data_IF_681238615691
#
_entry.id   IF_681238615691
#
_cell.length_a   1.000
_cell.length_b   1.000
_cell.length_c   1.000
_cell.angle_alpha   90.00
_cell.angle_beta   90.00
_cell.angle_gamma   90.00
#
_symmetry.space_group_name_H-M   'P 1'
#
loop_
_entity.id
_entity.type
_entity.pdbx_description
1 polymer ?
#
# COMPACT_ATOMS: atom_id res chain seq x y z
N UNK A 1 13.44 -19.26 -0.95
CA UNK A 1 14.18 -17.82 -0.51
C UNK A 1 13.01 -17.18 0.37
N UNK A 2 12.92 -16.26 1.05
CA UNK A 2 12.67 -15.88 2.58
C UNK A 2 11.76 -14.65 1.76
N UNK A 3 10.49 -14.68 1.21
CA UNK A 3 9.55 -13.83 1.38
C UNK A 3 8.59 -13.54 1.64
N UNK A 4 8.49 -12.51 2.00
CA UNK A 4 7.64 -11.86 2.76
C UNK A 4 6.00 -12.55 2.76
N UNK A 5 6.10 -13.26 1.23
CA UNK A 5 4.56 -14.60 1.12
C UNK A 5 4.69 -15.52 2.06
N UNK A 6 5.80 -16.29 2.88
CA UNK A 6 5.94 -16.98 3.67
C UNK A 6 5.29 -16.54 5.20
N UNK A 7 4.81 -14.97 5.44
CA UNK A 7 4.43 -14.37 6.43
C UNK A 7 2.59 -14.67 6.34
N UNK A 8 2.36 -14.24 4.79
CA UNK A 8 1.47 -14.66 4.51
C UNK A 8 0.22 -15.36 5.19
N UNK A 9 0.33 -16.57 5.07
CA UNK A 9 -0.83 -17.25 5.61
C UNK A 9 -0.65 -17.09 7.12
N UNK A 10 0.73 -16.79 7.81
CA UNK A 10 0.84 -17.15 8.95
C UNK A 10 0.11 -15.49 9.70
N UNK A 11 0.17 -14.25 9.24
CA UNK A 11 -0.79 -13.15 8.96
C UNK A 11 -2.21 -13.33 8.91
N UNK A 12 -2.20 -13.86 8.22
CA UNK A 12 -4.20 -14.29 7.89
C UNK A 12 -4.95 -15.05 9.06
N UNK A 13 -3.84 -15.78 9.48
CA UNK A 13 -4.05 -16.99 10.68
C UNK A 13 -4.58 -15.95 12.01
N UNK A 14 -3.29 -14.87 12.34
CA UNK A 14 -3.80 -14.29 13.39
C UNK A 14 -4.84 -13.55 13.06
N UNK A 15 -5.36 -13.04 11.70
CA UNK A 15 -6.59 -11.98 11.14
C UNK A 15 -7.81 -13.23 11.40
N UNK A 16 -7.93 -14.18 11.60
CA UNK A 16 -9.18 -15.19 11.26
C UNK A 16 -10.06 -14.75 12.66
N UNK A 17 -9.72 -14.77 14.23
CA UNK A 17 -10.66 -14.33 15.31
C UNK A 17 -10.74 -12.73 14.67
N UNK A 18 -10.56 -12.22 14.22
CA UNK A 18 -11.27 -10.80 13.83
C UNK A 18 -12.17 -11.00 12.73
N UNK A 19 -11.97 -11.94 11.56
CA UNK A 19 -12.27 -12.28 10.49
C UNK A 19 -14.20 -12.67 11.07
N UNK A 20 -13.91 -13.70 11.71
CA UNK A 20 -15.41 -14.24 12.48
C UNK A 20 -16.15 -13.17 13.56
N UNK A 21 -15.71 -12.45 13.80
CA UNK A 21 -16.30 -11.32 14.62
C UNK A 21 -16.54 -10.34 13.80
N UNK A 22 -15.71 -9.86 12.73
CA UNK A 22 -16.56 -9.03 11.50
C UNK A 22 -17.76 -10.08 11.09
N UNK A 23 -17.77 -10.91 10.53
CA UNK A 23 -18.56 -12.23 10.17
C UNK A 23 -19.76 -11.80 11.00
N UNK A 24 -19.99 -12.28 12.29
CA UNK A 24 -20.69 -12.54 13.55
C UNK A 24 -21.87 -11.28 13.21
N UNK A 25 -20.87 -9.75 13.14
CA UNK A 25 -21.95 -8.76 12.67
C UNK A 25 -22.13 -8.56 11.64
N UNK A 26 -22.55 -8.93 10.85
CA UNK A 26 -22.59 -8.99 9.40
C UNK A 26 -21.89 -7.53 9.11
N UNK A 27 -20.67 -7.55 9.39
CA UNK A 27 -19.93 -6.50 8.36
C UNK A 27 -19.29 -7.04 6.68
N UNK A 28 -19.91 -6.37 5.92
CA UNK A 28 -19.22 -6.94 4.31
C UNK A 28 -17.95 -6.94 4.05
N UNK A 29 -17.10 -7.46 3.29
CA UNK A 29 -15.66 -7.16 2.45
C UNK A 29 -15.91 -6.04 1.89
N UNK A 30 -16.99 -5.12 1.54
CA UNK A 30 -16.60 -4.07 0.91
C UNK A 30 -16.94 -2.62 1.99
N UNK A 31 -17.43 -2.70 3.14
CA UNK A 31 -17.29 -2.16 4.33
C UNK A 31 -15.71 -2.00 4.85
N UNK A 32 -15.05 -3.07 5.07
CA UNK A 32 -13.71 -3.19 5.07
C UNK A 32 -12.65 -2.64 4.47
N UNK A 33 -13.23 -2.66 2.57
CA UNK A 33 -12.44 -1.66 1.68
C UNK A 33 -12.70 -0.59 2.16
N UNK A 34 -13.98 0.01 2.22
CA UNK A 34 -13.80 1.42 2.63
C UNK A 34 -13.53 1.80 3.78
N UNK A 35 -13.25 1.42 4.59
CA UNK A 35 -12.69 1.81 5.92
C UNK A 35 -11.43 1.45 5.76
N UNK A 36 -11.01 0.83 4.88
CA UNK A 36 -9.57 0.97 4.60
C UNK A 36 -9.19 2.29 3.89
N UNK A 37 -9.47 2.79 3.08
CA UNK A 37 -9.55 3.91 1.94
C UNK A 37 -9.73 5.14 2.83
N UNK A 38 -11.11 5.05 3.64
CA UNK A 38 -10.85 6.15 4.90
C UNK A 38 -9.91 6.28 5.89
N UNK A 39 -9.56 5.27 6.53
CA UNK A 39 -7.81 4.81 7.30
C UNK A 39 -7.23 5.74 6.41
N UNK A 40 -6.77 5.89 5.24
CA UNK A 40 -5.64 6.41 4.51
C UNK A 40 -5.76 7.45 4.06
N UNK A 41 -6.85 8.14 4.04
CA UNK A 41 -7.35 9.55 4.03
C UNK A 41 -6.69 10.29 5.63
N UNK A 42 -6.95 9.61 6.55
CA UNK A 42 -6.99 10.36 7.80
C UNK A 42 -5.15 9.89 8.35
N UNK A 43 -4.34 8.95 7.45
CA UNK A 43 -2.87 8.66 7.72
C UNK A 43 -2.79 10.08 7.09
N UNK A 44 -3.25 10.11 5.90
CA UNK A 44 -2.43 11.16 4.99
C UNK A 44 -2.39 12.49 5.64
N UNK A 45 -3.56 12.74 5.94
CA UNK A 45 -4.22 13.86 7.06
C UNK A 45 -3.42 14.27 7.71
N UNK A 46 -3.25 13.50 9.20
CA UNK A 46 -2.12 13.46 10.22
C UNK A 46 -0.59 13.07 10.12
N UNK A 47 -0.56 12.91 8.83
CA UNK A 47 0.99 13.21 7.91
C UNK A 47 0.94 14.30 7.49
N UNK A 48 -0.11 15.16 6.86
CA UNK A 48 0.99 16.22 6.29
C UNK A 48 0.04 17.38 7.49
N UNK A 49 -0.34 17.23 8.70
CA UNK A 49 -0.14 18.14 9.91
C UNK A 49 0.73 17.49 10.72
N UNK A 50 1.61 16.83 9.92
CA UNK A 50 3.00 16.31 11.44
C UNK A 50 4.13 17.57 11.48
N UNK A 51 3.74 18.97 10.94
CA UNK A 51 4.58 19.47 11.52
C UNK A 51 3.88 20.58 12.99
N UNK A 52 3.04 20.20 12.87
CA UNK A 52 2.20 20.66 14.44
C UNK A 52 2.04 19.62 15.26
N UNK A 53 2.63 18.35 15.18
CA UNK A 53 2.74 17.17 16.16
C UNK A 53 3.39 16.43 15.49
N UNK A 54 4.95 15.73 15.97
CA UNK A 54 5.14 15.16 15.35
C UNK A 54 4.96 13.44 16.35
N UNK A 55 3.91 13.53 16.70
CA UNK A 55 3.30 12.09 16.95
C UNK A 55 2.55 11.76 15.96
N UNK A 56 2.16 12.36 14.72
CA UNK A 56 1.47 12.34 13.71
C UNK A 56 2.18 11.48 12.75
N UNK A 57 3.59 11.40 12.56
CA UNK A 57 4.63 10.79 11.77
C UNK A 57 4.15 9.61 12.59
N UNK A 58 4.00 8.95 13.26
CA UNK A 58 3.87 7.54 13.60
C UNK A 58 2.56 6.88 12.89
N UNK A 59 1.51 7.70 12.50
CA UNK A 59 0.72 7.27 12.22
C UNK A 59 0.86 6.48 10.40
N UNK A 60 2.29 7.21 10.01
CA UNK A 60 2.65 6.10 8.91
C UNK A 60 2.55 4.34 9.52
N UNK A 61 3.65 4.41 10.11
CA UNK A 61 3.63 2.85 10.50
C UNK A 61 2.90 2.16 10.75
N UNK A 62 1.90 2.59 11.93
CA UNK A 62 0.78 2.25 12.45
C UNK A 62 -0.50 2.17 11.87
N UNK A 63 -0.07 2.85 10.90
CA UNK A 63 -1.70 3.21 10.07
C UNK A 63 -1.31 2.34 8.72
N UNK A 64 -0.83 2.14 8.29
CA UNK A 64 -0.18 1.42 7.17
C UNK A 64 0.00 0.13 7.36
N UNK A 65 0.20 -0.85 8.72
CA UNK A 65 0.65 -1.84 9.23
C UNK A 65 -1.37 -2.23 9.46
N UNK A 66 -2.25 -1.14 10.47
CA UNK A 66 -3.57 -1.43 10.02
C UNK A 66 -4.15 -1.45 8.69
N UNK A 67 -3.62 -0.89 7.95
CA UNK A 67 -4.28 -1.07 6.50
C UNK A 67 -3.91 -2.03 5.79
N UNK A 68 -3.02 -2.67 6.04
CA UNK A 68 -2.95 -4.30 5.27
C UNK A 68 -3.41 -5.08 5.91
N UNK A 69 -3.78 -4.90 7.31
CA UNK A 69 -4.71 -6.30 8.41
C UNK A 69 -6.00 -5.83 7.22
N UNK A 70 -6.24 -4.37 7.17
CA UNK A 70 -7.93 -4.49 6.32
C UNK A 70 -7.56 -5.21 4.96
N UNK A 71 -7.07 -4.83 4.16
CA UNK A 71 -6.91 -5.41 2.95
C UNK A 71 -6.62 -6.52 2.96
N UNK A 72 -6.51 -7.78 4.03
CA UNK A 72 -6.41 -8.86 4.08
C UNK A 72 -7.54 -9.13 4.13
N UNK A 73 -8.52 -8.75 5.50
CA UNK A 73 -9.23 -9.12 6.00
C UNK A 73 -10.58 -8.79 4.87
N UNK A 74 -10.66 -8.01 4.13
CA UNK A 74 -11.73 -7.76 2.96
C UNK A 74 -11.32 -8.87 1.98
N UNK A 75 -10.50 -9.11 1.82
CA UNK A 75 -9.43 -10.80 0.48
C UNK A 75 -10.39 -11.85 1.23
N UNK A 76 -10.19 -12.11 2.50
CA UNK A 76 -10.85 -13.36 3.41
C UNK A 76 -12.13 -13.20 3.04
N UNK A 77 -12.46 -11.76 4.19
CA UNK A 77 -14.38 -12.50 4.04
C UNK A 77 -14.85 -12.41 2.85
N UNK A 78 -14.26 -12.01 1.38
CA UNK A 78 -14.42 -11.92 0.07
C UNK A 78 -15.00 -13.97 0.26
N UNK A 79 -13.41 -14.36 0.32
CA UNK A 79 -13.72 -15.62 -0.21
C UNK A 79 -14.18 -16.70 0.78
N UNK A 80 -14.23 -16.27 2.08
CA UNK A 80 -14.15 -17.12 3.05
C UNK A 80 -16.02 -17.53 3.44
N UNK A 81 -16.79 -16.51 3.42
CA UNK A 81 -18.32 -16.08 3.08
C UNK A 81 -18.73 -15.67 1.87
N UNK A 82 -18.40 -16.27 1.08
CA UNK A 82 -18.66 -15.96 -0.26
C UNK A 82 -19.45 -14.45 -0.79
N UNK A 83 -18.69 -13.25 -0.06
CA UNK A 83 -18.81 -12.35 -0.99
C UNK A 83 -17.82 -11.34 -1.28
N UNK A 84 -17.48 -12.39 -2.90
CA UNK A 84 -16.82 -11.93 -3.78
C UNK A 84 -17.67 -11.40 -4.92
N UNK A 85 -17.53 -9.75 -5.18
CA UNK A 85 -18.58 -9.12 -6.24
C UNK A 85 -17.69 -8.61 -7.21
N UNK A 86 -18.12 -8.18 -8.24
CA UNK A 86 -17.58 -7.34 -9.95
C UNK A 86 -17.32 -5.82 -8.71
N UNK A 87 -18.30 -5.73 -8.10
CA UNK A 87 -17.89 -4.10 -7.32
C UNK A 87 -17.23 -3.65 -6.21
N UNK A 88 -17.16 -5.17 -5.46
CA UNK A 88 -16.06 -5.04 -4.54
C UNK A 88 -14.84 -5.21 -4.96
N UNK A 89 -14.36 -6.16 -5.99
CA UNK A 89 -12.59 -5.50 -7.01
C UNK A 89 -12.66 -4.57 -7.39
N UNK A 90 -13.62 -4.00 -8.19
CA UNK A 90 -13.31 -2.63 -8.82
C UNK A 90 -13.20 -1.73 -7.66
N UNK A 91 -13.77 -1.68 -6.55
CA UNK A 91 -13.42 -1.08 -5.12
C UNK A 91 -12.33 -1.07 -4.72
N UNK A 92 -12.10 -2.19 -4.41
CA UNK A 92 -10.58 -2.64 -3.96
C UNK A 92 -9.46 -2.46 -4.77
N UNK A 93 -9.35 -2.53 -6.13
CA UNK A 93 -8.69 -2.01 -6.90
C UNK A 93 -8.40 -0.48 -6.78
N UNK A 94 -9.24 0.35 -7.16
CA UNK A 94 -8.65 1.88 -7.35
C UNK A 94 -9.06 2.17 -5.97
N UNK A 95 -9.37 1.76 -4.86
CA UNK A 95 -9.27 2.07 -3.47
C UNK A 95 -8.20 1.91 -3.52
N UNK A 96 -7.21 1.04 -3.38
CA UNK A 96 -6.22 0.98 -3.00
C UNK A 96 -4.70 1.98 -3.86
N UNK A 97 -5.34 2.06 -5.14
CA UNK A 97 -4.62 2.96 -5.66
C UNK A 97 -4.77 4.67 -5.19
N UNK A 98 -5.96 5.07 -4.73
CA UNK A 98 -6.43 6.29 -4.17
C UNK A 98 -5.61 5.99 -2.75
N UNK A 99 -5.85 5.19 -2.33
CA UNK A 99 -4.77 5.02 -0.92
C UNK A 99 -4.14 5.36 -0.57
N UNK A 100 -2.84 4.75 -1.74
CA UNK A 100 -1.81 4.85 -1.85
C UNK A 100 -1.00 6.55 -2.65
N UNK A 101 -1.98 7.11 -3.06
CA UNK A 101 -2.07 8.51 -3.02
C UNK A 101 -1.67 9.62 -1.70
N UNK A 102 -2.99 9.15 -1.60
CA UNK A 102 -3.74 9.87 -0.47
C UNK A 102 -2.05 9.78 1.48
N UNK A 103 -2.03 8.61 1.39
CA UNK A 103 -0.55 7.92 2.04
C UNK A 103 0.63 8.45 1.70
N UNK A 104 1.49 8.89 0.33
CA UNK A 104 2.26 9.14 -0.16
C UNK A 104 2.30 10.69 -0.47
N UNK A 105 1.54 11.33 -1.05
CA UNK A 105 1.07 12.32 -1.03
C UNK A 105 2.02 13.74 0.01
N UNK A 106 1.83 13.54 1.32
CA UNK A 106 2.76 14.73 2.38
C UNK A 106 3.83 14.60 2.48
N UNK A 107 4.99 13.20 1.47
CA UNK A 107 5.98 13.07 1.52
C UNK A 107 6.57 14.61 0.88
N UNK A 108 6.20 15.14 -0.40
CA UNK A 108 5.97 16.59 -0.94
C UNK A 108 6.77 17.63 -0.12
N UNK A 109 6.29 17.82 1.11
CA UNK A 109 6.11 18.58 2.05
C UNK A 109 7.36 18.38 3.16
N UNK A 110 7.42 17.45 3.35
CA UNK A 110 8.56 17.06 4.39
C UNK A 110 10.12 16.90 3.73
N UNK A 111 9.98 16.52 2.27
CA UNK A 111 11.18 15.98 1.91
C UNK A 111 11.36 17.20 0.17
N UNK A 112 11.29 18.22 0.36
CA UNK A 112 11.34 19.52 -0.64
C UNK A 112 12.67 19.49 -1.48
N UNK A 113 13.77 18.79 -1.31
CA UNK A 113 15.47 18.54 -1.99
C UNK A 113 14.66 17.32 -2.99
N UNK A 114 13.86 16.12 -3.00
CA UNK A 114 13.65 15.30 -3.74
C UNK A 114 11.78 15.23 -4.63
N UNK A 115 11.46 16.67 -4.31
CA UNK A 115 9.97 16.95 -4.65
C UNK A 115 9.40 16.06 -5.99
N UNK A 116 10.63 16.33 -6.98
CA UNK A 116 10.05 15.41 -8.42
C UNK A 116 10.24 14.22 -8.75
N UNK A 117 11.65 13.40 -7.67
CA UNK A 117 11.30 12.53 -7.59
C UNK A 117 10.39 11.75 -7.03
N UNK A 118 9.73 12.19 -5.65
CA UNK A 118 8.77 11.79 -4.89
C UNK A 118 7.30 12.17 -6.10
N UNK A 119 7.20 12.86 -6.67
CA UNK A 119 6.36 12.65 -7.55
C UNK A 119 6.48 11.55 -8.74
N UNK A 120 7.39 11.42 -9.27
CA UNK A 120 7.82 10.15 -10.03
C UNK A 120 7.01 9.20 -9.43
N UNK A 121 7.41 8.95 -8.55
CA UNK A 121 7.47 7.93 -7.64
C UNK A 121 5.73 7.60 -7.08
N UNK A 122 4.87 8.70 -7.23
CA UNK A 122 3.94 8.31 -6.66
C UNK A 122 3.04 7.85 -8.04
N UNK A 123 3.36 8.16 -9.70
CA UNK A 123 3.55 8.38 -10.88
C UNK A 123 3.63 6.77 -11.32
N UNK A 124 4.85 6.55 -10.92
CA UNK A 124 5.13 5.12 -11.01
C UNK A 124 4.71 4.03 -10.19
N UNK A 125 4.36 4.16 -9.11
CA UNK A 125 3.87 3.34 -8.23
C UNK A 125 1.79 3.51 -8.91
N UNK A 126 1.40 4.28 -9.25
CA UNK A 126 -0.16 4.08 -10.08
C UNK A 126 0.68 2.59 -11.21
N UNK A 127 1.00 3.29 -12.46
CA UNK A 127 1.66 2.53 -13.38
C UNK A 127 1.94 1.07 -12.80
N UNK A 128 2.64 0.92 -11.99
CA UNK A 128 3.10 -0.40 -11.43
C UNK A 128 1.80 -0.84 -10.82
N UNK A 129 1.31 -0.46 -10.36
CA UNK A 129 -0.03 -1.17 -9.70
C UNK A 129 -1.10 -1.30 -11.30
N UNK A 130 -1.35 -0.48 -12.02
CA UNK A 130 -1.97 -0.99 -13.06
C UNK A 130 -1.04 -1.87 -14.46
N UNK A 131 -0.28 -1.95 -14.35
CA UNK A 131 0.74 -2.97 -15.29
C UNK A 131 0.19 -4.36 -14.36
N UNK A 132 0.30 -4.68 -12.83
CA UNK A 132 -0.05 -5.45 -12.41
C UNK A 132 -1.49 -5.75 -12.91
N UNK A 133 -2.39 -4.76 -12.90
CA UNK A 133 -3.78 -5.27 -13.43
C UNK A 133 -3.75 -5.49 -14.72
N UNK A 134 -3.11 -5.15 -15.64
CA UNK A 134 -3.34 -5.86 -17.14
C UNK A 134 -2.45 -7.22 -17.08
N UNK A 135 -2.02 -7.80 -16.12
CA UNK A 135 -1.90 -9.03 -16.23
C UNK A 135 -3.61 -10.04 -16.06
N UNK A 136 -4.11 -9.19 -15.25
CA UNK A 136 -6.01 -10.11 -15.73
C UNK A 136 -6.54 -9.82 -16.63
N UNK A 137 -6.29 -8.73 -17.35
CA UNK A 137 -6.87 -8.30 -18.34
C UNK A 137 -6.50 -8.57 -19.80
N UNK A 138 -5.29 -9.50 -19.76
CA UNK A 138 -4.72 -9.49 -21.01
C UNK A 138 -4.30 -10.81 -20.62
N UNK A 139 -3.82 -11.32 -19.57
CA UNK A 139 -3.35 -12.55 -19.40
C UNK A 139 -4.27 -13.17 -18.36
N UNK A 140 -3.63 -14.38 -17.74
CA UNK A 140 -4.78 -15.20 -16.80
C UNK A 140 -4.92 -14.99 -15.44
N UNK A 141 -3.90 -14.02 -14.92
CA UNK A 141 -4.12 -13.66 -13.28
C UNK A 141 -3.09 -11.82 -13.01
N UNK A 142 -3.92 -11.63 -12.09
CA UNK A 142 -2.70 -10.49 -11.37
C UNK A 142 -1.52 -10.91 -11.43
N UNK A 143 -0.26 -9.47 -11.70
CA UNK A 143 0.95 -9.60 -11.17
C UNK A 143 1.44 -9.30 -10.68
N UNK A 144 2.18 -10.26 -9.43
CA UNK A 144 2.88 -9.10 -8.37
C UNK A 144 3.94 -8.88 -7.86
N UNK A 145 4.42 -9.56 -9.47
CA UNK A 145 6.63 -9.62 -9.55
C UNK A 145 7.42 -8.32 -9.25
N UNK A 146 8.41 -8.06 -8.95
CA UNK A 146 9.14 -7.21 -9.06
C UNK A 146 9.55 -7.03 -7.80
N UNK A 147 11.03 -6.52 -7.49
CA UNK A 147 11.71 -5.73 -6.35
C UNK A 147 11.38 -4.81 -5.56
N UNK A 148 10.42 -3.83 -6.31
CA UNK A 148 9.04 -2.54 -5.53
C UNK A 148 7.84 -2.95 -5.66
N UNK A 149 7.32 -4.44 -4.63
CA UNK A 149 5.64 -4.43 -4.94
C UNK A 149 5.54 -3.15 -4.07
N UNK A 150 4.00 -3.29 -3.65
CA UNK A 150 3.26 -2.63 -3.10
C UNK A 150 3.60 -2.53 -0.96
N UNK A 151 3.97 -3.71 -0.78
CA UNK A 151 3.80 -4.13 0.67
C UNK A 151 5.43 -3.21 0.79
N UNK A 152 6.66 -3.22 -0.03
CA UNK A 152 8.15 -3.08 0.36
C UNK A 152 7.56 -1.40 0.09
N UNK A 153 6.83 -0.49 -0.74
CA UNK A 153 6.62 0.74 -0.53
C UNK A 153 6.12 1.25 0.78
N UNK A 154 5.09 0.29 1.10
CA UNK A 154 4.77 0.55 2.24
C UNK A 154 5.42 0.99 3.45
N UNK A 155 6.52 -0.23 3.68
CA UNK A 155 7.48 -0.66 4.55
C UNK A 155 8.12 0.62 4.58
N UNK A 156 8.69 1.18 3.15
CA UNK A 156 9.70 1.95 3.10
C UNK A 156 9.27 3.26 3.92
N UNK A 157 7.83 3.55 3.46
CA UNK A 157 7.14 5.06 3.98
C UNK A 157 6.68 5.01 5.30
N UNK A 158 6.64 3.90 5.72
CA UNK A 158 6.55 3.26 7.29
C UNK A 158 7.26 3.48 8.26
N UNK A 159 8.78 3.37 7.99
CA UNK A 159 10.24 3.52 8.26
C UNK A 159 10.40 4.76 7.87
N UNK A 160 10.08 5.75 6.96
CA UNK A 160 10.10 7.00 6.72
C UNK A 160 9.39 7.62 7.99
N UNK A 161 8.31 7.39 8.08
CA UNK A 161 7.69 7.95 9.65
C UNK A 161 8.22 7.05 10.75
N UNK A 162 8.70 6.37 11.45
CA UNK A 162 9.92 6.42 12.48
C UNK A 162 11.07 7.17 12.23
N UNK A 163 12.11 7.11 11.47
CA UNK A 163 13.14 8.06 11.40
C UNK A 163 12.34 9.55 11.35
N UNK A 164 11.20 9.75 10.92
CA UNK A 164 11.31 11.20 11.27
C UNK A 164 10.13 11.74 12.57
N UNK A 165 9.86 10.54 13.24
CA UNK A 165 9.19 10.94 14.22
C UNK A 165 10.52 10.73 15.33
N UNK A 166 11.70 10.19 15.01
CA UNK A 166 13.25 10.14 15.70
C UNK A 166 14.19 11.28 15.37
N UNK A 167 13.34 12.58 14.69
CA UNK A 167 13.86 13.48 14.11
C UNK A 167 15.45 12.95 13.61
N UNK A 168 15.45 12.01 12.70
CA UNK A 168 16.55 11.71 11.62
C UNK A 168 16.50 12.60 10.68
N UNK A 169 17.50 13.40 10.44
CA UNK A 169 17.00 14.29 9.10
C UNK A 169 17.78 13.59 7.51
N UNK A 170 17.05 13.14 6.54
CA UNK A 170 16.97 12.42 5.57
C UNK A 170 17.01 13.15 4.81
N UNK A 171 17.01 14.58 4.35
CA UNK A 171 16.63 15.45 3.79
C UNK A 171 17.82 15.01 2.42
N UNK A 172 19.11 14.86 2.19
CA UNK A 172 20.09 14.81 1.67
C UNK A 172 19.85 13.27 1.19
N UNK A 173 19.52 12.66 1.78
CA UNK A 173 20.05 11.29 1.28
C UNK A 173 18.38 11.18 0.70
N UNK A 174 17.43 11.91 0.99
CA UNK A 174 16.11 11.41 0.20
C UNK A 174 16.75 11.30 -1.27
N UNK A 175 17.20 11.98 -1.80
CA UNK A 175 17.36 11.90 -3.56
C UNK A 175 17.99 10.62 -4.30
N UNK A 176 19.05 10.24 -3.44
CA UNK A 176 19.82 9.22 -3.85
C UNK A 176 18.72 7.73 -3.54
N UNK A 177 17.87 8.10 -2.24
CA UNK A 177 16.80 6.51 -1.85
C UNK A 177 15.83 6.66 -3.11
N UNK A 178 15.10 8.00 -3.17
CA UNK A 178 13.78 8.01 -4.30
C UNK A 178 14.62 7.87 -5.83
N UNK A 179 15.53 8.36 -5.60
CA UNK A 179 16.15 7.25 -7.07
C UNK A 179 16.55 5.83 -7.26
N UNK A 180 17.00 5.83 -6.45
CA UNK A 180 16.94 3.75 -6.12
C UNK A 180 15.73 3.63 -6.60
N UNK A 181 14.47 3.73 -5.68
CA UNK A 181 12.88 3.58 -5.16
C UNK A 181 12.26 3.44 -7.25
N UNK A 182 12.39 4.86 -7.97
CA UNK A 182 11.90 5.21 -8.99
C UNK A 182 12.51 3.84 -9.84
N UNK A 183 13.99 3.70 -9.89
CA UNK A 183 14.66 2.53 -11.17
C UNK A 183 14.12 1.09 -10.58
N UNK A 184 13.76 1.09 -9.19
CA UNK A 184 13.25 -0.56 -8.96
C UNK A 184 11.55 -0.63 -9.07
N UNK A 185 10.96 0.61 -9.20
CA UNK A 185 9.65 0.43 -9.72
C UNK A 185 9.29 0.17 -11.00
N UNK A 186 10.57 0.74 -12.04
CA UNK A 186 10.67 0.84 -13.57
C UNK A 186 11.01 -0.71 -14.08
N UNK A 187 11.71 -1.72 -13.32
CA UNK A 187 12.40 -2.65 -13.02
C UNK A 187 10.93 -3.65 -12.55
N UNK A 188 10.31 -3.02 -11.84
CA UNK A 188 8.89 -4.09 -11.46
C UNK A 188 7.70 -4.37 -12.38
N UNK A 189 7.13 -2.76 -12.69
CA UNK A 189 6.58 -2.69 -13.92
C UNK A 189 7.07 -3.46 -15.33
N UNK A 190 8.12 -3.26 -16.02
CA UNK A 190 8.62 -3.99 -16.79
C UNK A 190 8.22 -5.77 -16.39
N UNK A 191 8.59 -6.22 -15.20
CA UNK A 191 8.76 -7.57 -15.06
C UNK A 191 7.29 -7.67 -15.00
N UNK A 192 6.37 -7.16 -14.82
CA UNK A 192 4.92 -7.41 -14.61
C UNK A 192 4.53 -7.49 -16.07
N UNK A 193 4.81 -6.46 -16.53
CA UNK A 193 4.31 -6.51 -18.60
C UNK A 193 5.09 -7.88 -19.23
N UNK A 194 6.45 -8.30 -18.80
CA UNK A 194 6.12 -9.29 -19.64
C UNK A 194 5.92 -10.43 -19.18
N UNK A 195 5.64 -10.80 -18.04
CA UNK A 195 5.33 -11.85 -16.92
C UNK A 195 3.89 -11.88 -17.22
N UNK A 196 3.06 -10.75 -17.74
CA UNK A 196 1.75 -10.78 -18.42
C UNK A 196 1.83 -11.36 -19.76
N UNK A 197 2.42 -11.46 -20.48
CA UNK A 197 2.47 -12.01 -22.30
C UNK A 197 2.93 -13.53 -21.50
N UNK A 198 3.49 -14.02 -20.85
CA UNK A 198 2.97 -15.21 -20.69
C UNK A 198 2.17 -16.36 -19.93
#
# INVERSE_FOLDING_TARGET
>A
MISVYKLKPKFQQLLKPILAFFYKRNVTANQITIASIVLSLLIGLLFWSADYCSWFFLALPIGLLIRMALNALDGMMARTYNQTSKKGELLNEIGDVVSDVFVFFPLIKFLPESLYLIIIFIILSIINEMAGLMGKVVGTARRYDGPMGKSDRALLVGLYGILAFCQVSLQHSSLYIFAMINILLIISTLTRLRKSLI
#
